data_IF_755569081568
#
_entry.id   IF_755569081568
#
_cell.length_a   1.000
_cell.length_b   1.000
_cell.length_c   1.000
_cell.angle_alpha   90.00
_cell.angle_beta   90.00
_cell.angle_gamma   90.00
#
_symmetry.space_group_name_H-M   'P 1'
#
loop_
_entity.id
_entity.type
_entity.pdbx_description
1 polymer ?
#
# COMPACT_ATOMS: atom_id res chain seq x y z
N UNK A 1 -9.33 -6.20 -24.39
CA UNK A 1 -8.85 -6.79 -23.07
C UNK A 1 -8.00 -5.56 -22.48
N UNK A 2 -8.97 -4.54 -22.43
CA UNK A 2 -8.40 -3.47 -21.83
C UNK A 2 -8.85 -2.99 -20.43
N UNK A 3 -10.78 -3.32 -19.78
CA UNK A 3 -11.35 -3.13 -19.32
C UNK A 3 -10.95 -3.72 -17.90
N UNK A 4 -10.26 -4.90 -18.28
CA UNK A 4 -9.82 -5.62 -16.51
C UNK A 4 -8.70 -4.97 -16.20
N UNK A 5 -7.71 -4.28 -16.61
CA UNK A 5 -6.79 -3.73 -16.32
C UNK A 5 -7.02 -2.45 -15.73
N UNK A 6 -7.93 -1.93 -16.08
CA UNK A 6 -8.38 -0.02 -15.43
C UNK A 6 -9.05 -0.28 -14.29
N UNK A 7 -9.93 -1.20 -14.33
CA UNK A 7 -10.28 -1.73 -12.72
C UNK A 7 -9.53 -1.83 -11.51
N UNK A 8 -8.38 -2.78 -11.86
CA UNK A 8 -7.42 -3.13 -10.75
C UNK A 8 -6.14 -2.04 -10.33
N UNK A 9 -5.91 -0.81 -11.37
CA UNK A 9 -5.50 0.08 -10.96
C UNK A 9 -6.03 1.02 -9.97
N UNK A 10 -7.34 1.30 -10.51
CA UNK A 10 -8.14 1.97 -9.46
C UNK A 10 -8.51 1.37 -7.93
N UNK A 11 -8.58 0.14 -7.77
CA UNK A 11 -8.69 -0.61 -6.83
C UNK A 11 -7.59 -0.69 -6.14
N UNK A 12 -6.10 -0.97 -6.50
CA UNK A 12 -5.03 -0.59 -5.89
C UNK A 12 -4.45 0.88 -5.42
N UNK A 13 -5.18 1.97 -6.05
CA UNK A 13 -5.26 3.06 -5.59
C UNK A 13 -5.89 2.93 -4.30
N UNK A 14 -7.53 3.16 -4.75
CA UNK A 14 -8.50 2.83 -3.64
C UNK A 14 -7.41 2.02 -2.55
N UNK A 15 -6.72 0.50 -2.53
CA UNK A 15 -6.11 0.20 -1.45
C UNK A 15 -5.20 0.64 -0.58
N UNK A 16 -4.26 1.88 -1.51
CA UNK A 16 -3.29 2.13 -1.13
C UNK A 16 -3.79 3.91 -0.44
N UNK A 17 -4.77 4.11 -0.29
CA UNK A 17 -5.56 5.53 0.25
C UNK A 17 -5.99 4.71 1.47
N UNK A 18 -6.80 3.70 1.72
CA UNK A 18 -7.19 3.33 2.47
C UNK A 18 -5.88 2.56 3.78
N UNK A 19 -5.05 2.27 3.46
CA UNK A 19 -3.93 2.01 4.02
C UNK A 19 -2.97 3.30 4.78
N UNK A 20 -3.02 4.11 3.72
CA UNK A 20 -2.47 5.08 3.87
C UNK A 20 -3.39 6.26 5.36
N UNK A 21 -5.04 5.66 5.32
CA UNK A 21 -6.00 6.53 6.46
C UNK A 21 -5.61 5.44 7.58
N UNK A 22 -5.67 4.42 7.49
CA UNK A 22 -4.95 3.37 8.62
C UNK A 22 -3.81 3.58 9.55
N UNK A 23 -2.70 4.27 8.99
CA UNK A 23 -1.63 4.36 9.72
C UNK A 23 -1.18 5.43 9.45
N UNK A 24 -2.43 6.66 9.36
CA UNK A 24 -1.70 8.25 9.48
C UNK A 24 -3.07 7.68 10.80
N UNK A 25 -4.33 6.99 11.33
CA UNK A 25 -4.57 6.90 12.26
C UNK A 25 -3.99 6.50 13.68
N UNK A 26 -2.95 5.24 13.20
CA UNK A 26 -2.06 5.04 14.14
C UNK A 26 -0.64 6.15 13.98
N UNK A 27 -1.01 7.26 13.49
CA UNK A 27 0.10 8.40 13.74
C UNK A 27 1.72 7.91 12.78
N UNK A 28 1.28 6.75 12.37
CA UNK A 28 2.36 6.41 11.17
C UNK A 28 2.37 7.25 9.56
N UNK A 29 3.17 7.35 9.37
CA UNK A 29 3.60 8.17 7.76
C UNK A 29 4.32 7.77 7.11
N UNK A 30 4.16 7.23 5.69
CA UNK A 30 5.09 6.28 4.96
C UNK A 30 5.45 7.14 3.71
N UNK A 31 6.06 7.91 3.41
CA UNK A 31 5.99 9.23 2.16
C UNK A 31 6.63 7.93 0.85
N UNK A 32 6.65 7.12 0.91
CA UNK A 32 7.05 6.31 -0.13
C UNK A 32 6.18 5.39 -0.46
N UNK A 33 4.69 5.39 0.33
CA UNK A 33 3.65 4.43 0.15
C UNK A 33 3.05 4.69 -1.05
N UNK A 34 3.28 4.25 -2.26
CA UNK A 34 2.23 3.81 -3.18
C UNK A 34 2.32 2.80 -4.27
N UNK A 35 2.00 2.89 -5.78
CA UNK A 35 1.55 1.70 -6.37
C UNK A 35 3.56 1.16 -7.51
N UNK A 36 3.73 0.20 -7.27
CA UNK A 36 4.67 -0.14 -7.86
C UNK A 36 5.09 0.34 -9.31
N UNK A 37 5.84 1.46 -9.75
CA UNK A 37 5.75 1.82 -10.94
C UNK A 37 6.47 0.79 -12.12
N UNK A 38 6.88 0.03 -11.60
CA UNK A 38 7.53 -1.60 -12.59
C UNK A 38 6.39 -2.72 -13.34
N UNK A 39 5.28 -2.50 -12.16
CA UNK A 39 4.49 -3.21 -12.36
C UNK A 39 3.07 -2.01 -13.46
N UNK A 40 3.28 -1.11 -13.26
CA UNK A 40 2.66 -0.53 -14.77
C UNK A 40 2.83 -0.42 -15.97
N UNK A 41 3.80 -0.95 -16.06
CA UNK A 41 4.06 -1.14 -17.60
C UNK A 41 4.09 -2.65 -17.84
N UNK A 42 3.83 -4.06 -17.03
CA UNK A 42 3.64 -4.89 -17.50
C UNK A 42 2.32 -5.44 -17.89
N UNK A 43 2.06 -5.89 -18.73
CA UNK A 43 0.86 -6.53 -19.44
C UNK A 43 -0.25 -7.58 -18.88
N UNK A 44 0.64 -7.25 -17.38
CA UNK A 44 -0.49 -8.44 -16.34
C UNK A 44 -1.08 -7.55 -14.87
N UNK A 45 -1.84 -7.37 -14.63
CA UNK A 45 -2.48 -6.57 -13.88
C UNK A 45 -2.47 -6.25 -12.38
N UNK A 46 -1.86 -6.90 -11.94
CA UNK A 46 -2.23 -7.23 -10.29
C UNK A 46 -0.97 -5.98 -9.92
N UNK A 47 -1.27 -4.70 -10.11
CA UNK A 47 -0.44 -3.66 -9.32
C UNK A 47 0.20 -3.95 -7.78
N UNK A 48 1.10 -4.29 -7.39
CA UNK A 48 1.35 -3.92 -6.01
C UNK A 48 1.27 -2.82 -5.34
N UNK A 49 1.19 -2.87 -4.19
CA UNK A 49 1.46 -1.79 -3.54
C UNK A 49 3.34 -1.72 -3.01
N UNK A 50 3.84 -0.09 -3.15
CA UNK A 50 5.30 -0.34 -2.38
C UNK A 50 4.77 0.26 -1.17
N UNK A 51 5.22 -0.10 -0.28
CA UNK A 51 5.56 0.28 1.20
C UNK A 51 6.56 1.53 1.51
N UNK A 52 7.39 0.84 0.63
CA UNK A 52 8.79 1.37 0.70
C UNK A 52 9.70 1.40 1.82
N UNK A 53 10.64 2.03 2.76
CA UNK A 53 11.43 2.42 3.70
C UNK A 53 10.89 3.11 4.80
N UNK A 54 11.11 2.67 5.90
CA UNK A 54 10.32 3.48 7.48
C UNK A 54 11.63 3.43 8.35
N UNK A 55 11.58 3.90 8.80
CA UNK A 55 12.43 4.12 10.36
C UNK A 55 12.26 3.03 10.69
N UNK A 56 13.32 2.84 11.97
CA UNK A 56 13.39 1.99 13.20
C UNK A 56 12.36 1.98 14.02
N UNK A 57 11.57 3.19 14.49
CA UNK A 57 10.60 3.66 15.35
C UNK A 57 9.46 3.17 14.85
N UNK A 58 8.98 4.15 13.65
CA UNK A 58 8.05 3.37 12.79
C UNK A 58 7.74 2.08 12.67
N UNK A 59 8.62 0.98 12.29
CA UNK A 59 8.99 -0.59 11.97
C UNK A 59 8.04 -1.25 13.45
N UNK A 60 8.80 -0.51 14.34
CA UNK A 60 8.30 -0.90 15.42
C UNK A 60 6.89 -0.43 15.84
N UNK A 61 6.63 0.45 16.00
CA UNK A 61 5.20 0.72 15.91
C UNK A 61 4.34 0.15 14.47
N UNK A 62 4.37 -0.25 13.65
CA UNK A 62 3.87 -1.32 12.72
C UNK A 62 3.93 -1.96 13.03
N UNK A 63 4.57 -2.89 13.68
CA UNK A 63 4.60 -4.52 13.90
C UNK A 63 4.04 -4.16 15.15
N UNK A 64 3.47 -3.44 15.97
CA UNK A 64 2.44 -3.41 17.66
C UNK A 64 0.88 -3.42 16.45
N UNK A 65 1.35 -1.77 15.85
CA UNK A 65 -0.46 -2.27 15.15
C UNK A 65 -0.31 -3.58 14.04
N UNK A 66 -0.08 -3.74 13.64
CA UNK A 66 0.07 -5.20 12.64
C UNK A 66 -0.08 -6.63 14.08
N UNK A 67 0.33 -6.60 14.82
CA UNK A 67 0.13 -7.72 15.59
C UNK A 67 -1.20 -7.28 16.50
N UNK A 68 -2.10 -6.48 16.96
CA UNK A 68 -3.17 -6.27 17.48
C UNK A 68 -4.42 -5.90 15.85
N UNK A 69 -4.12 -6.39 14.91
CA UNK A 69 -5.04 -6.95 14.16
C UNK A 69 -5.19 -8.20 13.59
N UNK A 70 -4.36 -8.79 13.89
CA UNK A 70 -4.53 -10.41 13.87
C UNK A 70 -4.88 -11.21 14.49
N UNK A 71 -6.66 -10.90 14.16
CA UNK A 71 -7.87 -11.52 14.99
C UNK A 71 -8.78 -11.38 14.01
#
# INVERSE_FOLDING_TARGET
>A
MAKHSAMCVQEAEDAVQELRGALASAGIVLPSLGLDPVMLARESPCPLVELGRCSVDVARRLAVVVAGVAG
#
